data_IF_011923017281
#
_entry.id   IF_011923017281
#
_cell.length_a   1.000
_cell.length_b   1.000
_cell.length_c   1.000
_cell.angle_alpha   90.00
_cell.angle_beta   90.00
_cell.angle_gamma   90.00
#
_symmetry.space_group_name_H-M   'P 1'
#
loop_
_entity.id
_entity.type
_entity.pdbx_description
1 polymer ?
#
# COMPACT_ATOMS: atom_id res chain seq x y z
N UNK A 1 16.77 -12.53 11.18
CA UNK A 1 17.11 -12.52 9.06
C UNK A 1 17.57 -13.92 9.81
N UNK A 2 18.42 -14.29 11.24
CA UNK A 2 19.59 -15.20 11.12
C UNK A 2 18.51 -16.42 11.50
N UNK A 3 17.85 -16.67 12.47
CA UNK A 3 16.02 -17.30 12.88
C UNK A 3 15.86 -17.98 12.15
N UNK A 4 15.29 -17.30 11.01
CA UNK A 4 14.01 -18.00 9.91
C UNK A 4 15.18 -18.56 9.22
N UNK A 5 16.37 -18.06 8.96
CA UNK A 5 17.35 -19.11 8.04
C UNK A 5 17.91 -20.46 8.00
N UNK A 6 18.01 -20.20 9.74
CA UNK A 6 18.32 -21.73 10.45
C UNK A 6 17.31 -22.64 10.46
N UNK A 7 15.71 -22.00 10.93
CA UNK A 7 14.99 -23.17 10.69
C UNK A 7 14.46 -23.69 9.60
N UNK A 8 14.87 -22.65 8.19
CA UNK A 8 14.83 -23.28 6.80
C UNK A 8 15.59 -24.26 6.46
N UNK A 9 16.92 -23.67 6.66
CA UNK A 9 18.18 -25.14 6.65
C UNK A 9 17.80 -26.16 7.27
N UNK A 10 17.16 -26.02 8.78
CA UNK A 10 16.96 -27.64 9.27
C UNK A 10 15.63 -28.31 8.61
N UNK A 11 14.89 -27.45 8.49
CA UNK A 11 13.28 -28.38 7.66
C UNK A 11 14.24 -28.78 6.40
N UNK A 12 15.17 -28.40 5.70
CA UNK A 12 15.57 -29.12 4.50
C UNK A 12 16.03 -30.08 4.68
N UNK A 13 16.56 -30.00 5.65
CA UNK A 13 17.98 -31.63 6.08
C UNK A 13 16.94 -32.24 6.78
N UNK A 14 15.52 -32.14 7.64
CA UNK A 14 14.84 -33.25 7.75
C UNK A 14 13.52 -33.47 7.43
N UNK A 15 12.94 -33.00 5.88
CA UNK A 15 11.93 -33.00 5.50
C UNK A 15 12.64 -33.11 3.87
N UNK A 16 13.54 -33.43 3.59
CA UNK A 16 14.25 -33.32 1.93
C UNK A 16 13.43 -33.78 1.36
N UNK A 17 13.13 -35.54 1.67
CA UNK A 17 11.85 -35.96 0.80
C UNK A 17 10.63 -35.22 0.25
N UNK A 18 10.28 -34.46 0.80
CA UNK A 18 9.18 -33.65 1.45
C UNK A 18 8.64 -32.36 0.31
N UNK A 19 10.55 -31.95 0.48
CA UNK A 19 10.37 -30.43 -0.09
C UNK A 19 11.02 -30.59 -1.54
N UNK A 20 11.24 -31.85 -2.22
CA UNK A 20 12.02 -31.71 -3.35
C UNK A 20 10.73 -32.03 -4.17
N UNK A 21 9.70 -32.73 -3.31
CA UNK A 21 8.21 -33.08 -4.01
C UNK A 21 8.02 -32.13 -5.51
N UNK A 22 7.16 -32.82 -6.12
CA UNK A 22 6.63 -32.21 -7.17
C UNK A 22 5.55 -31.23 -6.71
N UNK A 23 4.76 -31.57 -5.94
CA UNK A 23 2.98 -31.55 -5.32
C UNK A 23 3.91 -30.35 -3.96
N UNK A 24 4.74 -30.41 -3.49
CA UNK A 24 5.68 -29.24 -2.63
C UNK A 24 5.70 -28.06 -3.61
N UNK A 25 6.51 -28.37 -5.05
CA UNK A 25 7.01 -27.22 -5.96
C UNK A 25 5.78 -26.37 -6.39
N UNK A 26 4.72 -27.08 -6.10
CA UNK A 26 3.44 -26.75 -7.28
C UNK A 26 2.80 -25.97 -6.07
N UNK A 27 2.23 -26.60 -4.88
CA UNK A 27 1.43 -25.62 -3.79
C UNK A 27 2.66 -24.57 -3.69
N UNK A 28 4.21 -24.45 -3.43
CA UNK A 28 4.96 -23.36 -2.67
C UNK A 28 4.67 -22.18 -3.99
N UNK A 29 4.81 -22.65 -5.06
CA UNK A 29 4.89 -21.59 -6.29
C UNK A 29 3.06 -21.07 -6.26
N UNK A 30 2.22 -21.72 -6.20
CA UNK A 30 0.72 -21.14 -5.60
C UNK A 30 0.52 -20.25 -4.37
N UNK A 31 1.67 -20.19 -3.60
CA UNK A 31 1.23 -20.03 -2.89
C UNK A 31 1.99 -18.56 -2.86
N UNK A 32 2.68 -18.48 -3.32
CA UNK A 32 3.82 -16.93 -3.77
C UNK A 32 2.82 -16.42 -4.56
N UNK A 33 2.62 -16.91 -5.55
CA UNK A 33 2.06 -16.47 -6.69
C UNK A 33 0.27 -16.05 -5.83
N UNK A 34 -0.60 -16.80 -5.30
CA UNK A 34 -1.36 -16.12 -4.24
C UNK A 34 -1.07 -14.57 -3.36
N UNK A 35 0.09 -14.68 -2.72
CA UNK A 35 0.32 -14.04 -2.34
C UNK A 35 0.80 -12.58 -3.07
N UNK A 36 1.34 -12.73 -4.17
CA UNK A 36 1.77 -11.63 -4.93
C UNK A 36 0.73 -11.02 -5.33
N UNK A 37 -0.50 -12.18 -5.73
CA UNK A 37 -1.79 -11.62 -6.23
C UNK A 37 -2.46 -10.48 -5.47
N UNK A 38 -2.69 -11.09 -4.36
CA UNK A 38 -3.34 -10.43 -2.63
C UNK A 38 -2.62 -9.14 -2.77
N UNK A 39 -1.35 -9.14 -2.42
CA UNK A 39 -1.15 -7.94 -2.05
C UNK A 39 -0.91 -7.12 -3.15
N UNK A 40 -1.23 -6.78 -4.71
CA UNK A 40 -0.90 -5.84 -5.69
C UNK A 40 -2.24 -5.53 -5.79
N UNK A 41 -3.29 -6.14 -5.42
CA UNK A 41 -4.91 -5.99 -5.07
C UNK A 41 -4.95 -5.12 -3.70
N UNK A 42 -4.86 -5.42 -2.58
CA UNK A 42 -4.63 -5.00 -1.67
C UNK A 42 -4.20 -3.50 -1.69
N UNK A 43 -3.15 -3.45 -2.29
CA UNK A 43 -2.09 -2.20 -2.55
C UNK A 43 -2.98 -1.32 -3.10
N UNK A 44 -3.71 -1.97 -4.48
CA UNK A 44 -4.94 -0.91 -5.24
C UNK A 44 -5.95 -0.72 -4.81
N UNK A 45 -6.41 -1.33 -3.66
CA UNK A 45 -7.67 -1.47 -3.01
C UNK A 45 -7.56 -0.28 -2.05
N UNK A 46 -6.22 -0.13 -1.24
CA UNK A 46 -5.97 0.42 -0.07
C UNK A 46 -5.69 1.66 -1.00
N UNK A 47 -5.17 2.11 -1.82
CA UNK A 47 -5.27 3.55 -2.92
C UNK A 47 -6.08 3.74 -3.14
N UNK A 48 -7.30 3.17 -3.66
CA UNK A 48 -8.42 3.58 -4.39
C UNK A 48 -9.89 4.23 -3.50
N UNK A 49 -9.62 3.12 -1.99
CA UNK A 49 -10.56 3.34 -0.92
C UNK A 49 -9.96 4.33 -0.13
N UNK A 50 -8.70 4.71 0.32
CA UNK A 50 -8.49 5.59 0.99
C UNK A 50 -7.83 6.84 0.56
N UNK A 51 -8.02 6.94 -0.79
CA UNK A 51 -7.65 8.50 -1.42
C UNK A 51 -8.72 8.79 -2.37
N UNK A 52 -9.14 10.14 -2.72
CA UNK A 52 -10.00 10.94 -3.19
C UNK A 52 -9.52 11.66 -4.22
N UNK A 53 -10.02 11.67 -5.55
CA UNK A 53 -10.26 12.93 -6.39
C UNK A 53 -10.44 14.10 -5.90
N UNK A 54 -9.43 15.42 -5.99
CA UNK A 54 -9.83 16.48 -5.44
C UNK A 54 -9.08 17.80 -6.78
N UNK A 55 -10.25 18.47 -7.12
CA UNK A 55 -9.05 19.52 -7.99
C UNK A 55 -8.10 20.31 -6.86
N UNK A 56 -7.08 20.60 -7.93
CA UNK A 56 -6.02 21.23 -7.38
C UNK A 56 -6.36 22.53 -6.75
N UNK A 57 -7.25 23.64 -7.36
CA UNK A 57 -7.97 24.59 -6.42
C UNK A 57 -7.97 24.59 -5.07
N UNK A 58 -9.23 23.58 -4.98
CA UNK A 58 -9.30 23.00 -3.49
C UNK A 58 -8.09 22.32 -2.59
N UNK A 59 -6.97 22.52 -2.60
CA UNK A 59 -6.28 21.66 -1.95
C UNK A 59 -6.26 22.92 -1.11
N UNK A 60 -5.85 22.29 0.48
CA UNK A 60 -5.50 23.16 1.81
C UNK A 60 -4.56 22.93 2.19
N UNK A 61 -4.00 23.34 3.49
CA UNK A 61 -3.15 23.13 4.70
C UNK A 61 -3.20 22.21 5.33
N UNK A 62 -2.46 21.12 5.29
CA UNK A 62 -2.80 20.09 6.38
C UNK A 62 -3.61 18.23 5.74
N UNK A 63 -3.58 18.89 4.16
CA UNK A 63 -3.92 18.16 3.25
C UNK A 63 -2.84 16.50 3.01
N UNK A 64 -3.19 15.45 3.07
CA UNK A 64 -1.76 14.84 2.83
C UNK A 64 -1.92 14.18 1.30
N UNK A 65 -1.40 14.22 0.34
CA UNK A 65 -1.27 13.44 -1.27
C UNK A 65 -0.92 12.14 -1.10
N UNK A 66 -2.03 11.52 -1.95
CA UNK A 66 -1.41 10.04 -2.36
C UNK A 66 -1.10 9.83 -3.73
N UNK A 67 -0.23 11.20 -3.95
CA UNK A 67 0.27 11.57 -5.00
C UNK A 67 1.96 12.27 -4.97
N UNK A 68 2.56 11.37 -5.71
CA UNK A 68 3.65 12.61 -5.79
C UNK A 68 3.89 13.66 -7.03
N UNK A 69 4.37 14.61 -6.50
CA UNK A 69 4.26 15.92 -8.39
C UNK A 69 5.63 15.94 -8.06
N UNK A 70 6.55 15.78 -9.14
CA UNK A 70 7.87 15.63 -9.59
C UNK A 70 8.21 16.65 -11.37
N UNK A 71 9.22 17.20 -10.97
CA UNK A 71 9.96 17.90 -12.27
C UNK A 71 10.44 16.67 -13.34
N UNK A 72 9.92 16.75 -14.65
CA UNK A 72 10.05 16.16 -15.59
C UNK A 72 11.29 16.73 -17.22
N UNK A 73 10.82 18.34 -16.82
CA UNK A 73 11.77 19.11 -17.29
C UNK A 73 11.51 20.66 -17.02
N UNK A 74 11.96 21.45 -17.66
CA UNK A 74 11.97 22.56 -17.72
C UNK A 74 10.30 23.03 -17.90
N UNK A 75 10.08 23.61 -16.62
CA UNK A 75 8.92 24.11 -16.78
C UNK A 75 7.45 23.20 -17.12
N UNK A 76 7.53 21.36 -16.44
CA UNK A 76 7.03 20.71 -17.03
C UNK A 76 6.81 19.85 -15.40
N UNK A 77 5.63 19.26 -15.08
CA UNK A 77 5.56 18.53 -13.77
C UNK A 77 4.25 17.56 -14.48
N UNK A 78 5.00 16.12 -13.82
CA UNK A 78 4.03 15.24 -14.05
C UNK A 78 3.23 14.96 -12.24
N UNK A 79 2.11 13.92 -12.60
CA UNK A 79 1.52 13.43 -10.81
C UNK A 79 2.02 11.77 -11.57
N UNK A 80 2.25 11.01 -10.12
CA UNK A 80 2.61 9.35 -9.89
C UNK A 80 2.32 9.18 -8.84
N UNK A 81 1.38 7.98 -8.78
CA UNK A 81 1.11 7.51 -7.25
C UNK A 81 2.56 6.91 -6.45
N UNK A 82 2.00 7.30 -5.28
CA UNK A 82 3.25 6.86 -4.72
C UNK A 82 3.62 5.51 -4.71
N UNK A 83 4.63 5.25 -5.31
CA UNK A 83 5.06 3.85 -5.47
C UNK A 83 5.29 3.40 -4.22
N UNK A 84 4.44 2.80 -3.20
CA UNK A 84 4.68 1.71 -1.41
C UNK A 84 5.76 0.60 -1.74
N UNK A 85 7.19 1.42 -1.64
CA UNK A 85 8.06 0.20 -0.92
C UNK A 85 8.18 -1.40 -1.84
N UNK A 86 8.08 -0.73 -3.53
CA UNK A 86 8.49 -1.98 -4.23
C UNK A 86 10.10 -2.14 -4.66
N UNK A 87 10.70 -2.95 -4.67
CA UNK A 87 12.21 -3.32 -5.20
C UNK A 87 11.89 -2.59 -7.03
N UNK A 88 10.89 -2.83 -7.44
CA UNK A 88 10.89 -2.11 -8.86
C UNK A 88 10.30 -0.70 -8.28
N UNK A 89 10.03 -0.26 -7.95
CA UNK A 89 9.87 1.16 -7.42
C UNK A 89 11.03 1.83 -7.06
N UNK A 90 11.71 1.26 -6.33
CA UNK A 90 13.01 2.25 -5.79
C UNK A 90 14.23 2.19 -7.84
N UNK A 91 14.04 1.13 -7.98
CA UNK A 91 14.56 0.88 -9.75
C UNK A 91 13.92 1.91 -10.35
N UNK A 92 12.82 2.31 -10.63
CA UNK A 92 12.18 3.41 -11.33
C UNK A 92 12.38 5.04 -10.58
N UNK A 93 12.95 4.54 -9.19
CA UNK A 93 12.37 6.41 -8.65
C UNK A 93 14.10 6.86 -9.07
N UNK A 94 15.20 5.87 -9.11
CA UNK A 94 16.56 6.01 -9.69
C UNK A 94 15.89 7.21 -11.14
N UNK A 95 15.14 6.80 -11.95
CA UNK A 95 15.54 7.53 -13.19
C UNK A 95 14.25 8.64 -13.69
N UNK A 96 13.44 9.00 -12.16
CA UNK A 96 11.96 10.31 -12.87
C UNK A 96 12.14 11.23 -11.76
N UNK A 97 13.54 12.15 -11.68
CA UNK A 97 13.59 13.19 -10.88
C UNK A 97 13.35 13.14 -9.35
N UNK A 98 13.71 14.47 -8.99
CA UNK A 98 13.42 14.17 -7.36
C UNK A 98 11.89 14.93 -7.17
N UNK A 99 11.13 14.24 -6.10
CA UNK A 99 9.92 14.88 -5.46
C UNK A 99 10.28 16.13 -5.02
N UNK A 100 9.09 17.03 -5.14
CA UNK A 100 9.11 18.66 -4.52
C UNK A 100 8.61 18.46 -3.17
N UNK A 101 7.96 17.34 -2.62
CA UNK A 101 7.77 17.37 -1.28
C UNK A 101 8.50 16.53 0.11
N UNK A 102 9.16 16.66 0.85
CA UNK A 102 9.97 16.43 1.82
C UNK A 102 9.38 15.08 2.50
N UNK A 103 7.61 15.24 2.84
CA UNK A 103 7.42 14.42 3.94
C UNK A 103 6.00 13.65 3.08
N UNK A 104 6.42 12.61 3.71
CA UNK A 104 5.07 11.72 3.29
C UNK A 104 4.75 11.82 4.43
N UNK A 105 3.87 12.70 5.17
CA UNK A 105 2.90 12.28 6.28
C UNK A 105 2.46 13.21 6.72
N UNK A 106 3.09 14.40 7.12
CA UNK A 106 3.13 16.03 7.49
C UNK A 106 1.79 16.56 7.22
N UNK A 107 1.29 16.39 6.05
CA UNK A 107 0.25 17.08 5.27
C UNK A 107 1.29 18.16 4.66
N UNK A 108 0.39 18.77 3.86
CA UNK A 108 0.91 19.82 2.66
C UNK A 108 0.81 20.94 3.55
N UNK A 109 2.68 21.80 3.47
CA UNK A 109 2.31 23.13 4.42
C UNK A 109 1.75 24.12 3.52
N UNK A 110 1.41 25.33 3.79
CA UNK A 110 0.92 26.33 3.23
C UNK A 110 1.96 27.33 1.69
N UNK A 111 3.18 26.95 1.70
CA UNK A 111 4.07 27.17 0.35
C UNK A 111 3.74 25.96 -0.32
N UNK A 112 3.57 24.52 0.09
CA UNK A 112 3.05 23.59 -0.67
C UNK A 112 2.18 23.59 -1.70
N UNK A 113 0.90 24.17 -0.84
CA UNK A 113 -0.18 24.52 -1.37
C UNK A 113 0.04 25.36 -2.40
N UNK A 114 0.10 26.84 -2.03
CA UNK A 114 0.07 27.75 -3.10
C UNK A 114 1.32 27.35 -4.30
N UNK A 115 2.64 26.56 -4.45
CA UNK A 115 3.25 26.01 -5.04
C UNK A 115 2.54 25.15 -6.56
N UNK A 116 1.87 23.93 -5.39
CA UNK A 116 0.89 22.98 -6.41
C UNK A 116 -0.04 24.11 -7.37
N UNK A 117 -0.66 24.91 -6.56
CA UNK A 117 -1.81 25.57 -7.43
C UNK A 117 -1.22 26.72 -8.55
N UNK A 118 0.13 27.46 -8.41
CA UNK A 118 0.77 28.16 -9.16
C UNK A 118 1.72 27.30 -10.43
N UNK A 119 2.13 26.14 -10.28
CA UNK A 119 2.79 25.28 -11.05
C UNK A 119 1.10 24.79 -12.02
N UNK A 120 -0.08 24.49 -11.97
CA UNK A 120 -0.80 24.00 -12.27
C UNK A 120 -1.08 25.25 -13.05
N UNK A 121 -1.69 26.55 -12.45
CA UNK A 121 -2.02 27.87 -13.20
C UNK A 121 -1.52 28.31 -14.36
N UNK A 122 -0.28 28.15 -14.45
CA UNK A 122 0.66 28.15 -15.34
C UNK A 122 1.21 27.49 -16.66
N UNK A 123 0.33 26.08 -16.26
CA UNK A 123 -0.20 25.08 -17.13
C UNK A 123 0.94 24.27 -17.08
N UNK A 124 2.40 24.44 -16.45
CA UNK A 124 3.03 23.12 -16.44
C UNK A 124 2.84 21.89 -15.93
N UNK A 125 1.53 21.84 -14.88
CA UNK A 125 0.75 20.73 -14.66
C UNK A 125 -0.50 20.66 -15.06
N UNK A 126 -0.49 19.80 -16.20
CA UNK A 126 -1.52 19.58 -16.72
C UNK A 126 -3.00 18.80 -16.60
N UNK A 127 -2.92 18.19 -15.51
CA UNK A 127 -3.97 17.69 -14.50
C UNK A 127 -4.56 18.36 -13.88
N UNK A 128 -6.27 18.89 -13.80
CA UNK A 128 -6.76 19.44 -13.13
C UNK A 128 -7.11 19.11 -11.48
N UNK A 129 -6.90 17.65 -11.52
CA UNK A 129 -7.10 16.90 -9.80
C UNK A 129 -5.73 16.38 -9.82
N UNK A 130 -5.89 15.98 -8.14
CA UNK A 130 -4.63 15.15 -7.67
C UNK A 130 -5.82 14.48 -6.59
N UNK A 131 -4.64 13.07 -5.87
CA UNK A 131 -5.25 12.46 -5.32
C UNK A 131 -5.19 12.84 -3.85
N UNK A 132 -6.12 13.11 -2.35
CA UNK A 132 -5.59 13.38 -1.84
C UNK A 132 -5.89 12.45 -0.35
N UNK A 133 -5.55 11.54 0.80
CA UNK A 133 -5.42 10.95 1.53
C UNK A 133 -6.61 11.60 2.48
N UNK A 134 -7.87 10.92 2.56
CA UNK A 134 -8.89 11.23 3.64
C UNK A 134 -8.83 10.19 4.64
N UNK A 135 -8.77 10.70 5.99
CA UNK A 135 -8.98 10.22 7.36
C UNK A 135 -10.28 9.11 7.39
N UNK A 136 -10.28 7.91 7.79
CA UNK A 136 -11.14 7.10 7.70
C UNK A 136 -11.61 7.32 9.62
N UNK A 137 -12.87 6.60 9.51
CA UNK A 137 -13.32 6.57 11.06
C UNK A 137 -13.04 5.35 11.70
N UNK A 138 -11.61 4.99 12.00
CA UNK A 138 -10.96 4.16 12.56
C UNK A 138 -11.79 3.51 13.99
N UNK A 139 -12.37 4.70 14.99
CA UNK A 139 -13.05 4.16 16.08
C UNK A 139 -14.45 3.41 15.51
N UNK A 140 -15.16 3.34 14.70
CA UNK A 140 -16.17 2.58 14.25
C UNK A 140 -15.42 1.32 14.11
N UNK A 141 -14.59 0.85 13.24
CA UNK A 141 -14.44 -0.26 12.53
C UNK A 141 -13.39 -0.88 14.02
N UNK A 142 -12.58 -0.45 15.18
CA UNK A 142 -11.96 -1.14 16.30
C UNK A 142 -13.18 -1.12 16.93
N UNK A 143 -14.20 -0.06 17.48
CA UNK A 143 -15.01 -1.10 17.69
C UNK A 143 -16.22 -2.10 17.56
N UNK A 144 -15.92 -2.22 16.22
CA UNK A 144 -16.93 -3.45 15.36
C UNK A 144 -16.08 -4.78 15.68
N UNK A 145 -14.75 -4.67 15.46
CA UNK A 145 -14.35 -5.72 15.80
C UNK A 145 -14.17 -6.22 17.39
N UNK A 146 -13.98 -5.47 18.21
CA UNK A 146 -14.30 -5.55 19.26
C UNK A 146 -15.37 -6.56 20.04
N UNK A 147 -16.92 -5.65 19.30
CA UNK A 147 -17.81 -5.86 19.57
C UNK A 147 -18.00 -7.46 18.76
N UNK A 148 -17.34 -7.49 17.55
CA UNK A 148 -17.45 -9.10 17.13
C UNK A 148 -16.95 -9.88 17.79
N UNK A 149 -16.04 -9.73 18.78
CA UNK A 149 -14.90 -10.85 19.54
C UNK A 149 -15.95 -11.18 20.48
N UNK A 150 -16.44 -9.87 21.26
CA UNK A 150 -17.05 -10.22 22.37
C UNK A 150 -18.61 -11.29 21.82
N UNK A 151 -19.29 -11.06 21.04
CA UNK A 151 -20.44 -12.06 20.46
C UNK A 151 -19.70 -13.17 19.97
N UNK A 152 -18.74 -13.91 19.49
CA UNK A 152 -18.32 -14.92 19.01
C UNK A 152 -17.41 -15.47 20.27
N UNK A 153 -17.33 -14.80 20.90
CA UNK A 153 -16.62 -15.10 22.13
C UNK A 153 -15.57 -16.23 22.18
N UNK A 154 -14.84 -15.56 21.23
CA UNK A 154 -13.52 -16.17 20.59
C UNK A 154 -12.69 -15.01 19.63
N UNK A 155 -10.94 -15.00 19.21
CA UNK A 155 -11.15 -14.51 17.94
C UNK A 155 -11.66 -15.18 16.96
N UNK A 156 -11.48 -14.37 15.70
CA UNK A 156 -11.94 -14.42 14.37
C UNK A 156 -11.29 -15.55 13.69
N UNK A 157 -10.39 -15.77 14.05
CA UNK A 157 -9.69 -17.10 13.07
C UNK A 157 -9.51 -18.44 14.02
N UNK A 158 -9.49 -18.49 15.35
CA UNK A 158 -10.24 -19.71 15.74
C UNK A 158 -11.75 -19.81 15.71
N UNK A 159 -13.14 -18.77 15.44
CA UNK A 159 -14.09 -18.94 15.07
C UNK A 159 -14.37 -19.76 13.43
N UNK A 160 -13.69 -19.04 12.28
CA UNK A 160 -13.06 -19.69 11.48
C UNK A 160 -12.81 -20.96 11.31
N UNK A 161 -11.74 -21.29 11.56
CA UNK A 161 -11.55 -22.67 12.30
C UNK A 161 -12.15 -23.49 12.30
N UNK A 162 -13.24 -23.88 13.66
CA UNK A 162 -14.19 -24.57 14.07
C UNK A 162 -15.68 -23.98 13.20
N UNK A 163 -15.77 -23.33 12.14
CA UNK A 163 -16.79 -23.43 11.02
C UNK A 163 -15.96 -24.15 10.32
N UNK A 164 -14.64 -23.88 9.40
CA UNK A 164 -14.48 -24.74 8.73
C UNK A 164 -14.44 -26.22 8.97
N UNK A 165 -13.99 -27.10 10.08
CA UNK A 165 -14.17 -28.42 11.16
C UNK A 165 -15.75 -28.40 10.91
N UNK A 166 -16.72 -27.59 11.30
CA UNK A 166 -17.77 -28.26 10.97
C UNK A 166 -18.68 -28.36 10.13
N UNK A 167 -17.76 -28.09 9.01
CA UNK A 167 -18.19 -28.71 7.26
C UNK A 167 -17.46 -29.79 6.59
N UNK A 168 -16.62 -30.26 7.53
CA UNK A 168 -15.68 -31.00 7.23
C UNK A 168 -16.02 -32.79 7.88
#
# INVERSE_FOLDING_TARGET
MTLSVVLSLLRLIFDSQRVFSSGFLLNFVLILVTLFVLRFYLLSLSYNLFSKEMFIEDLKEGMILAEDVYKVGENKYAKRRFANFSIVGALLKKSRGDSIFASLGDGLTAKEVEFVKRIHSRGFLKDHTIRVYHTLPFAPFMFLGALLTIILGTDVFMFIKILIESFI
#
